data_IF_093507633366
#
_entry.id   IF_093507633366
#
_cell.length_a   1.000
_cell.length_b   1.000
_cell.length_c   1.000
_cell.angle_alpha   90.00
_cell.angle_beta   90.00
_cell.angle_gamma   90.00
#
_symmetry.space_group_name_H-M   'P 1'
#
loop_
_entity.id
_entity.type
_entity.pdbx_description
1 polymer ?
#
# COMPACT_ATOMS: atom_id res chain seq x y z
N UNK A 1 12.21 -55.87 -11.46
CA UNK A 1 12.53 -55.34 -10.36
C UNK A 1 12.66 -53.94 -9.96
N UNK A 2 14.49 -54.02 -10.69
CA UNK A 2 14.78 -52.80 -10.18
C UNK A 2 14.85 -51.72 -10.90
N UNK A 3 13.95 -51.20 -11.72
CA UNK A 3 13.29 -50.28 -12.50
C UNK A 3 12.06 -50.10 -12.21
N UNK A 4 11.05 -50.70 -11.63
CA UNK A 4 9.69 -50.63 -10.92
C UNK A 4 10.26 -49.69 -9.70
N UNK A 5 11.49 -50.14 -8.88
CA UNK A 5 11.86 -49.28 -7.20
C UNK A 5 12.39 -47.77 -8.03
N UNK A 6 13.07 -47.91 -8.99
CA UNK A 6 12.93 -46.27 -9.66
C UNK A 6 12.36 -45.35 -10.13
N UNK A 7 11.36 -45.89 -10.74
CA UNK A 7 10.32 -44.96 -11.16
C UNK A 7 9.94 -44.67 -9.61
N UNK A 8 9.55 -45.64 -8.89
CA UNK A 8 8.78 -45.34 -7.30
C UNK A 8 9.71 -44.56 -6.80
N UNK A 9 10.42 -44.25 -6.70
CA UNK A 9 12.01 -43.65 -5.90
C UNK A 9 11.72 -42.23 -6.22
N UNK A 10 11.30 -41.70 -7.91
CA UNK A 10 11.32 -40.61 -8.42
C UNK A 10 10.04 -39.85 -8.48
N UNK A 11 8.84 -40.99 -8.51
CA UNK A 11 7.79 -39.93 -7.93
C UNK A 11 7.71 -39.42 -6.34
N UNK A 12 7.98 -39.89 -5.56
CA UNK A 12 8.11 -39.38 -3.85
C UNK A 12 9.14 -38.29 -3.96
N UNK A 13 10.04 -38.44 -4.51
CA UNK A 13 11.12 -36.78 -4.70
C UNK A 13 10.26 -35.81 -5.17
N UNK A 14 9.04 -35.38 -6.00
CA UNK A 14 8.24 -34.83 -6.36
C UNK A 14 7.18 -34.38 -5.58
N UNK A 15 6.89 -34.70 -4.23
CA UNK A 15 5.93 -34.42 -3.33
C UNK A 15 6.27 -32.95 -2.64
N UNK A 16 7.52 -33.05 -2.73
CA UNK A 16 8.24 -32.01 -1.64
C UNK A 16 8.54 -29.96 -2.08
N UNK A 17 7.57 -30.17 -2.88
CA UNK A 17 7.84 -28.96 -3.06
C UNK A 17 6.43 -28.25 -2.56
N UNK A 18 6.69 -27.84 -1.57
CA UNK A 18 5.47 -27.02 -0.10
C UNK A 18 5.23 -25.61 -0.75
N UNK A 19 4.76 -25.12 -1.12
CA UNK A 19 4.44 -23.85 -1.45
C UNK A 19 4.29 -23.02 0.12
N UNK A 20 4.81 -22.26 0.87
CA UNK A 20 4.47 -21.95 2.18
C UNK A 20 3.78 -20.81 2.07
N UNK A 21 2.30 -20.90 1.21
CA UNK A 21 1.45 -19.98 1.21
C UNK A 21 0.89 -19.97 2.73
N UNK A 22 1.43 -18.09 3.46
CA UNK A 22 0.92 -18.21 4.32
C UNK A 22 -0.36 -17.34 4.60
N UNK A 23 -2.08 -17.81 5.25
CA UNK A 23 -3.12 -17.05 4.90
C UNK A 23 -2.84 -16.12 6.50
N UNK A 24 -3.36 -14.89 6.48
CA UNK A 24 -3.39 -14.44 7.71
C UNK A 24 -4.55 -13.23 7.79
N UNK A 25 -4.44 -12.53 9.04
CA UNK A 25 -5.55 -11.06 9.32
C UNK A 25 -4.72 -10.14 10.14
N UNK A 26 -4.90 -9.20 9.63
CA UNK A 26 -4.80 -7.91 10.39
C UNK A 26 -5.59 -7.39 11.59
N UNK A 27 -5.86 -6.98 12.56
CA UNK A 27 -6.83 -6.18 12.99
C UNK A 27 -6.04 -4.93 14.18
N UNK A 28 -6.99 -4.03 14.19
CA UNK A 28 -6.50 -2.78 15.00
C UNK A 28 -6.30 -3.57 16.27
N UNK A 29 -5.28 -3.18 17.26
CA UNK A 29 -5.29 -3.70 18.95
C UNK A 29 -6.43 -2.69 19.80
N UNK A 30 -6.94 -1.52 19.29
CA UNK A 30 -7.80 -0.61 20.34
C UNK A 30 -9.24 -0.89 19.76
N UNK A 31 -9.97 -1.16 18.86
CA UNK A 31 -11.03 -1.62 18.53
C UNK A 31 -11.05 -2.86 18.02
N UNK A 32 -10.57 -4.13 17.95
CA UNK A 32 -10.30 -5.15 17.38
C UNK A 32 -11.30 -5.51 16.22
N UNK A 33 -10.96 -4.00 15.35
CA UNK A 33 -11.54 -3.96 14.22
C UNK A 33 -10.70 -5.02 13.07
N UNK A 34 -11.03 -5.54 11.44
CA UNK A 34 -9.79 -5.71 10.87
C UNK A 34 -9.88 -4.29 9.87
N UNK A 35 -8.20 -4.18 9.74
CA UNK A 35 -7.51 -3.86 9.20
C UNK A 35 -7.54 -3.83 7.44
N UNK A 36 -8.68 -3.28 6.70
CA UNK A 36 -8.01 -3.48 5.42
C UNK A 36 -7.23 -2.79 4.65
N UNK A 37 -6.53 -3.17 3.57
CA UNK A 37 -5.43 -2.94 2.48
C UNK A 37 -4.30 -2.64 3.64
N UNK A 38 -3.92 -3.27 4.54
CA UNK A 38 -3.42 -3.42 4.99
C UNK A 38 -1.36 -4.09 4.16
N UNK A 39 -0.60 -3.38 3.98
CA UNK A 39 0.47 -3.88 3.31
C UNK A 39 1.15 -5.07 4.29
N UNK A 40 1.61 -6.49 3.59
CA UNK A 40 2.31 -7.29 4.06
C UNK A 40 3.60 -7.70 3.34
N UNK A 41 5.00 -7.80 3.90
CA UNK A 41 5.69 -7.90 2.39
C UNK A 41 7.38 -7.71 3.54
N UNK A 42 8.57 -7.89 2.43
CA UNK A 42 9.67 -8.07 3.66
C UNK A 42 10.10 -6.51 3.32
N UNK A 43 10.60 -6.73 4.60
CA UNK A 43 11.37 -4.80 4.73
C UNK A 43 12.32 -4.13 3.62
N UNK A 44 13.26 -5.19 3.30
CA UNK A 44 14.07 -4.57 2.58
C UNK A 44 13.83 -5.23 1.53
N UNK A 45 12.77 -5.32 0.81
CA UNK A 45 12.59 -5.98 -0.90
C UNK A 45 11.05 -5.03 -1.07
N UNK A 46 11.13 -4.98 -2.44
CA UNK A 46 10.01 -4.87 -3.33
C UNK A 46 9.01 -6.16 -3.19
N UNK A 47 8.91 -7.16 -2.29
CA UNK A 47 8.11 -8.16 -2.53
C UNK A 47 7.54 -7.98 -1.56
N UNK A 48 5.99 -7.93 -1.39
CA UNK A 48 4.68 -8.17 -0.88
C UNK A 48 3.25 -8.15 -0.91
N UNK A 49 2.52 -7.98 -0.31
CA UNK A 49 1.12 -8.36 -0.57
C UNK A 49 0.30 -7.27 0.00
N UNK A 50 -1.01 -6.83 -0.39
CA UNK A 50 -1.71 -5.93 0.41
C UNK A 50 -3.50 -7.00 0.86
N UNK A 51 -3.78 -6.47 2.10
CA UNK A 51 -4.56 -7.55 2.70
C UNK A 51 -6.18 -6.74 1.82
N UNK A 52 -7.01 -7.56 2.08
CA UNK A 52 -8.52 -7.37 1.11
C UNK A 52 -9.44 -6.47 2.15
N UNK A 53 -10.54 -6.14 1.75
CA UNK A 53 -11.40 -5.24 2.97
C UNK A 53 -11.48 -6.14 3.68
N UNK A 54 -11.40 -6.90 4.32
CA UNK A 54 -11.93 -7.62 5.56
C UNK A 54 -10.60 -8.16 6.49
N UNK A 55 -9.46 -7.57 5.85
CA UNK A 55 -7.75 -7.25 6.60
C UNK A 55 -7.28 -8.58 6.41
N UNK A 56 -7.94 -10.12 5.49
CA UNK A 56 -7.16 -10.60 5.32
C UNK A 56 -6.06 -10.94 4.26
N UNK A 57 -5.11 -11.70 4.29
CA UNK A 57 -3.77 -11.80 3.59
C UNK A 57 -3.41 -13.41 3.36
N UNK A 58 -2.42 -13.07 2.13
CA UNK A 58 -1.99 -14.15 1.44
C UNK A 58 -0.96 -14.28 0.83
N UNK A 59 -0.01 -15.03 1.47
CA UNK A 59 1.55 -14.43 1.03
C UNK A 59 2.35 -15.63 0.68
N UNK A 60 3.42 -15.82 -0.27
CA UNK A 60 3.98 -16.77 -0.73
C UNK A 60 5.74 -16.64 -0.80
N UNK A 61 6.36 -17.06 0.49
CA UNK A 61 7.44 -17.04 1.17
C UNK A 61 8.41 -18.33 0.84
N UNK A 62 7.98 -19.15 -0.32
CA UNK A 62 8.98 -20.40 -0.08
C UNK A 62 9.64 -20.13 -0.69
N UNK A 63 10.36 -19.28 -2.16
CA UNK A 63 11.49 -18.23 -2.58
C UNK A 63 12.20 -16.82 -1.71
N UNK A 64 11.75 -16.92 -0.58
CA UNK A 64 12.36 -15.38 0.11
C UNK A 64 13.40 -15.65 1.01
N UNK A 65 14.10 -14.67 1.14
CA UNK A 65 15.41 -14.71 2.33
C UNK A 65 14.57 -14.36 3.29
N UNK A 66 15.03 -15.69 4.17
CA UNK A 66 14.53 -16.11 5.36
C UNK A 66 14.99 -15.66 6.50
N UNK A 67 16.33 -14.24 6.27
CA UNK A 67 17.24 -13.35 7.03
C UNK A 67 16.58 -11.95 7.68
N UNK A 68 15.47 -11.81 6.42
CA UNK A 68 14.97 -10.76 6.87
C UNK A 68 13.69 -10.48 7.56
N UNK A 69 13.18 -9.00 7.85
CA UNK A 69 11.89 -8.97 8.64
C UNK A 69 10.84 -8.85 7.56
N UNK A 70 9.78 -9.49 8.34
CA UNK A 70 8.83 -8.92 7.42
C UNK A 70 7.75 -7.63 7.93
N UNK A 71 7.35 -6.66 7.21
CA UNK A 71 6.95 -5.44 7.71
C UNK A 71 5.28 -5.38 7.59
N UNK A 72 4.47 -5.50 8.15
CA UNK A 72 2.92 -5.11 8.36
C UNK A 72 2.85 -3.29 8.85
N UNK A 73 2.38 -2.94 7.90
CA UNK A 73 2.07 -1.86 7.43
C UNK A 73 0.94 -0.95 6.90
N UNK A 74 0.03 0.06 7.27
CA UNK A 74 -1.14 0.61 6.77
C UNK A 74 -0.76 2.29 7.42
N UNK A 75 -1.65 2.87 6.65
CA UNK A 75 -1.74 4.42 7.19
C UNK A 75 -2.24 4.82 8.19
N UNK A 76 -2.14 5.58 9.40
CA UNK A 76 -2.88 5.64 10.61
C UNK A 76 -2.46 4.51 11.63
N UNK A 77 -1.49 3.35 11.42
CA UNK A 77 -1.13 2.83 12.51
C UNK A 77 0.28 2.77 12.24
N UNK A 78 0.99 2.40 13.72
CA UNK A 78 2.38 2.07 13.38
C UNK A 78 2.97 0.69 12.81
N UNK A 79 3.81 0.79 12.31
CA UNK A 79 4.13 -0.36 11.01
C UNK A 79 4.91 -1.52 12.46
N UNK A 80 4.30 -2.81 12.44
CA UNK A 80 4.61 -3.77 13.20
C UNK A 80 5.77 -4.45 12.22
N UNK A 81 7.32 -4.67 12.59
CA UNK A 81 7.95 -5.68 12.41
C UNK A 81 8.34 -6.63 13.16
N UNK A 82 8.32 -7.65 12.40
CA UNK A 82 8.41 -9.10 13.11
C UNK A 82 9.47 -9.95 12.02
N UNK A 83 10.48 -11.02 12.98
CA UNK A 83 11.16 -11.52 12.13
C UNK A 83 10.34 -12.81 11.25
N UNK A 84 11.37 -13.19 10.59
CA UNK A 84 10.47 -14.26 9.58
C UNK A 84 10.33 -15.09 10.40
N UNK A 85 11.02 -15.63 11.12
CA UNK A 85 11.06 -17.13 12.07
C UNK A 85 9.37 -16.66 12.68
N UNK A 86 9.68 -15.91 13.49
CA UNK A 86 8.63 -15.43 14.17
C UNK A 86 6.98 -15.47 13.72
N UNK A 87 7.08 -14.68 12.10
CA UNK A 87 5.82 -14.72 11.26
C UNK A 87 5.35 -15.88 10.96
N UNK A 88 6.93 -16.77 10.55
CA UNK A 88 5.79 -18.23 10.19
C UNK A 88 5.61 -19.06 11.32
N UNK A 89 5.68 -19.43 12.58
CA UNK A 89 5.86 -19.75 13.55
C UNK A 89 4.42 -19.34 14.55
N UNK A 90 3.60 -17.95 14.01
CA UNK A 90 2.63 -17.69 14.61
C UNK A 90 1.90 -18.42 14.51
N UNK A 91 1.20 -18.94 15.82
CA UNK A 91 0.17 -20.35 15.14
C UNK A 91 -0.75 -19.97 14.33
N UNK A 92 -1.67 -18.27 14.86
CA UNK A 92 -3.28 -18.08 14.53
C UNK A 92 -2.73 -17.27 13.26
N UNK A 93 -1.62 -16.88 13.16
CA UNK A 93 -1.37 -15.48 11.43
C UNK A 93 -2.16 -14.27 12.08
N UNK A 94 -2.66 -14.21 13.27
CA UNK A 94 -3.33 -12.81 13.46
C UNK A 94 -2.79 -11.98 13.75
N UNK A 95 -2.59 -10.37 13.11
CA UNK A 95 -1.41 -9.42 13.81
C UNK A 95 -2.42 -8.56 14.21
N UNK A 96 -2.14 -7.67 15.26
CA UNK A 96 -2.45 -6.44 15.82
C UNK A 96 -1.66 -5.46 15.63
N UNK A 97 -2.08 -4.14 14.96
CA UNK A 97 -1.11 -2.76 14.79
C UNK A 97 -2.14 -1.98 16.15
N UNK A 98 -1.53 -1.19 16.51
CA UNK A 98 -1.64 0.17 17.03
C UNK A 98 -1.80 1.38 16.20
N UNK A 99 -2.39 2.19 16.77
CA UNK A 99 -3.29 3.17 15.84
C UNK A 99 -2.06 3.98 16.11
N UNK A 100 -1.65 5.20 14.99
CA UNK A 100 -0.54 6.18 15.59
C UNK A 100 -1.03 7.11 15.99
N UNK A 101 -0.70 7.56 17.04
CA UNK A 101 -0.64 8.72 17.86
C UNK A 101 0.07 10.05 17.16
N UNK A 102 -0.58 10.73 16.45
CA UNK A 102 0.12 12.30 15.70
C UNK A 102 0.05 12.70 16.70
N UNK A 103 0.96 13.56 17.91
CA UNK A 103 1.03 14.95 18.58
C UNK A 103 0.63 15.93 17.30
N UNK A 104 -0.36 16.43 17.16
CA UNK A 104 -0.30 17.74 16.53
C UNK A 104 0.22 18.90 17.53
N UNK A 105 1.24 19.58 16.66
CA UNK A 105 2.10 20.92 16.99
C UNK A 105 0.77 21.99 17.27
N UNK A 106 0.70 22.62 18.53
CA UNK A 106 -0.16 23.83 18.65
C UNK A 106 0.10 24.84 17.29
N UNK A 107 -1.05 25.20 16.73
CA UNK A 107 -1.45 25.93 15.28
C UNK A 107 -1.20 27.02 16.32
N UNK A 108 -0.15 28.10 16.03
CA UNK A 108 -0.66 29.47 16.40
C UNK A 108 -1.11 29.94 14.91
N UNK A 109 -2.10 30.61 14.92
CA UNK A 109 -3.26 31.48 14.37
C UNK A 109 -2.48 32.56 14.06
N UNK A 110 -1.49 32.81 13.21
CA UNK A 110 -1.41 34.32 12.66
C UNK A 110 -1.51 34.38 11.74
N UNK A 111 -1.74 35.31 11.15
CA UNK A 111 -2.31 36.39 10.13
C UNK A 111 -1.20 36.15 8.92
N UNK A 112 -1.04 35.23 8.55
CA UNK A 112 -0.27 34.68 7.14
C UNK A 112 -0.67 34.71 6.02
N UNK A 113 -0.50 35.43 5.02
CA UNK A 113 -0.84 35.47 3.56
C UNK A 113 -0.26 34.10 3.31
N UNK A 114 -1.30 33.39 2.96
CA UNK A 114 -1.25 32.03 2.02
C UNK A 114 -0.56 31.91 0.84
N UNK A 115 0.02 31.34 0.72
CA UNK A 115 0.53 31.14 -0.91
C UNK A 115 -0.41 29.78 -1.73
N UNK A 116 -0.98 29.80 -2.43
CA UNK A 116 -1.37 28.56 -2.74
C UNK A 116 -0.04 28.34 -4.17
N UNK A 117 0.30 26.99 -3.91
CA UNK A 117 1.32 26.36 -5.32
C UNK A 117 0.86 25.32 -5.85
N UNK A 118 0.53 24.92 -7.07
CA UNK A 118 0.70 23.95 -7.54
C UNK A 118 2.37 23.09 -7.94
N UNK A 119 2.14 21.96 -7.40
CA UNK A 119 3.37 20.71 -7.49
C UNK A 119 3.12 20.14 -8.37
N UNK A 120 3.92 19.29 -9.21
CA UNK A 120 3.90 18.53 -10.07
C UNK A 120 3.98 18.85 -11.44
N UNK A 121 3.54 17.76 -12.17
CA UNK A 121 3.53 17.74 -13.77
C UNK A 121 2.37 18.80 -14.01
N UNK A 122 2.50 19.38 -14.56
CA UNK A 122 0.97 20.05 -15.11
C UNK A 122 0.34 19.81 -17.09
N UNK A 123 1.54 19.11 -17.29
CA UNK A 123 1.97 18.67 -18.61
C UNK A 123 1.07 16.88 -19.06
N UNK A 124 -0.07 17.28 -19.80
CA UNK A 124 -0.80 15.61 -20.42
C UNK A 124 0.07 14.84 -21.39
N UNK A 125 1.15 14.91 -21.05
CA UNK A 125 1.98 14.52 -21.86
C UNK A 125 2.06 12.97 -21.81
N UNK A 126 2.00 12.32 -22.71
CA UNK A 126 2.18 11.11 -22.66
C UNK A 126 3.25 10.13 -22.70
N UNK A 127 4.40 10.96 -21.89
CA UNK A 127 5.73 10.18 -22.03
C UNK A 127 5.71 8.64 -21.14
N UNK A 128 4.94 9.15 -20.09
CA UNK A 128 5.35 8.14 -19.23
C UNK A 128 3.65 7.31 -18.39
N UNK A 129 3.45 6.23 -19.00
CA UNK A 129 2.14 5.73 -18.90
C UNK A 129 1.76 4.90 -17.94
N UNK A 130 1.31 4.62 -16.93
CA UNK A 130 0.60 3.55 -15.29
C UNK A 130 0.00 2.78 -16.45
N UNK A 131 0.26 1.49 -17.06
CA UNK A 131 -1.14 0.95 -16.95
C UNK A 131 -1.60 -0.54 -16.22
N UNK A 132 -2.70 -0.44 -15.29
CA UNK A 132 -2.79 -1.36 -14.66
C UNK A 132 -3.99 -2.15 -15.75
N UNK A 133 -3.66 -3.55 -15.47
CA UNK A 133 -4.50 -5.02 -16.09
C UNK A 133 -4.54 -5.53 -15.19
N UNK A 134 -5.74 -5.79 -14.40
CA UNK A 134 -6.43 -6.83 -13.18
C UNK A 134 -6.03 -8.18 -13.65
N UNK A 135 -6.01 -8.65 -14.83
CA UNK A 135 -6.39 -9.97 -15.10
C UNK A 135 -4.65 -10.37 -15.71
N UNK A 136 -3.45 -9.29 -15.91
CA UNK A 136 -2.26 -9.45 -16.17
C UNK A 136 -1.64 -9.34 -15.13
N UNK A 137 -2.30 -8.62 -14.10
CA UNK A 137 -1.27 -8.58 -12.70
C UNK A 137 -1.90 -9.26 -11.52
N UNK A 138 -2.37 -10.40 -11.74
CA UNK A 138 -2.97 -10.94 -10.24
C UNK A 138 -1.98 -11.01 -9.83
N UNK A 139 -0.23 -11.44 -9.88
CA UNK A 139 0.65 -10.66 -8.97
C UNK A 139 1.73 -9.87 -8.74
N UNK A 140 0.74 -8.63 -9.03
CA UNK A 140 1.37 -7.59 -9.23
C UNK A 140 0.66 -6.79 -8.15
N UNK A 141 0.91 -7.24 -6.78
CA UNK A 141 0.71 -6.85 -5.56
C UNK A 141 0.90 -5.37 -5.67
N UNK A 142 -0.23 -4.82 -5.43
CA UNK A 142 0.17 -2.91 -5.28
C UNK A 142 1.42 -2.30 -5.41
N UNK A 143 1.90 -2.02 -6.89
CA UNK A 143 2.61 -1.23 -6.74
C UNK A 143 2.21 0.61 -6.72
N UNK A 144 3.21 0.69 -5.34
CA UNK A 144 3.18 1.87 -5.22
C UNK A 144 3.98 3.03 -5.87
N UNK A 145 3.69 4.20 -6.54
CA UNK A 145 4.41 4.94 -7.41
C UNK A 145 4.44 5.98 -6.33
N UNK A 146 5.80 6.95 -6.35
CA UNK A 146 6.31 7.88 -5.58
C UNK A 146 6.52 9.24 -6.45
N UNK A 147 6.35 10.17 -6.25
CA UNK A 147 6.88 11.53 -6.83
C UNK A 147 7.76 12.32 -5.80
N UNK A 148 8.80 12.81 -5.78
CA UNK A 148 9.54 13.38 -5.27
C UNK A 148 8.98 15.10 -5.16
N UNK A 149 9.14 15.67 -3.86
CA UNK A 149 8.88 16.73 -3.80
C UNK A 149 9.68 17.83 -3.07
N UNK A 150 10.21 18.86 -3.12
CA UNK A 150 10.65 19.74 -1.75
C UNK A 150 10.34 21.12 -2.11
N UNK A 151 10.22 21.31 -0.52
CA UNK A 151 9.78 22.59 -0.31
C UNK A 151 10.82 23.06 0.88
N UNK A 152 11.13 24.52 0.78
CA UNK A 152 11.75 25.63 2.03
C UNK A 152 11.15 25.59 3.15
N UNK A 153 9.37 26.13 2.81
CA UNK A 153 8.76 26.81 3.64
C UNK A 153 8.11 25.21 4.23
N UNK A 154 7.21 25.57 5.42
CA UNK A 154 6.33 24.64 5.66
C UNK A 154 5.25 24.57 5.08
N UNK A 155 4.51 23.79 4.71
CA UNK A 155 3.49 23.44 3.45
C UNK A 155 1.94 22.92 4.13
N UNK A 156 1.12 23.16 3.95
CA UNK A 156 -0.42 22.39 3.86
C UNK A 156 -0.27 21.59 2.66
N UNK A 157 -0.69 20.27 2.86
CA UNK A 157 -1.02 19.80 1.50
C UNK A 157 -2.52 19.72 1.20
N UNK A 158 -3.07 20.23 0.50
CA UNK A 158 -4.73 20.51 0.73
C UNK A 158 -5.36 19.87 -0.41
N UNK A 159 -4.46 19.44 -1.93
CA UNK A 159 -4.96 18.48 -2.53
C UNK A 159 -4.00 17.18 -3.71
N UNK A 160 -4.89 16.50 -3.60
CA UNK A 160 -3.39 15.53 -4.46
C UNK A 160 -4.32 15.07 -5.66
N UNK A 161 -3.70 15.21 -6.91
CA UNK A 161 -4.42 15.04 -7.97
C UNK A 161 -3.68 13.98 -8.74
N UNK A 162 -4.09 12.84 -9.73
CA UNK A 162 -3.62 12.20 -10.75
C UNK A 162 -4.06 12.98 -12.28
N UNK A 163 -3.36 12.59 -13.12
CA UNK A 163 -3.64 12.88 -14.30
C UNK A 163 -4.28 11.43 -15.06
N UNK A 164 -5.42 11.51 -15.24
CA UNK A 164 -5.82 9.83 -16.07
C UNK A 164 -5.93 9.97 -17.50
N UNK A 165 -4.93 9.42 -18.20
CA UNK A 165 -4.91 9.55 -19.91
C UNK A 165 -5.88 8.83 -20.42
N UNK A 166 -6.38 7.48 -19.48
CA UNK A 166 -7.36 6.60 -20.01
C UNK A 166 -8.13 5.79 -18.44
N UNK A 167 -8.98 5.43 -18.72
CA UNK A 167 -9.94 4.71 -17.82
C UNK A 167 -11.20 3.90 -18.14
N UNK A 168 -10.68 2.56 -18.47
CA UNK A 168 -11.79 1.34 -18.62
C UNK A 168 -12.01 0.57 -17.67
N UNK A 169 -13.01 0.63 -17.10
CA UNK A 169 -12.96 -0.21 -15.85
C UNK A 169 -14.96 -0.40 -15.64
N UNK A 170 -15.38 -1.62 -15.64
CA UNK A 170 -16.77 -1.70 -15.84
C UNK A 170 -16.93 -1.53 -13.69
N UNK A 171 -15.77 -1.48 -12.95
CA UNK A 171 -15.81 -1.89 -11.88
C UNK A 171 -15.36 -0.42 -10.77
N UNK A 172 -15.71 -0.17 -9.93
CA UNK A 172 -14.79 1.42 -9.31
C UNK A 172 -13.61 0.43 -8.95
N UNK A 173 -12.15 1.11 -8.68
CA UNK A 173 -10.76 0.68 -8.49
C UNK A 173 -10.74 1.32 -7.16
N UNK A 174 -10.48 0.68 -6.30
CA UNK A 174 -9.77 1.55 -4.84
C UNK A 174 -8.19 2.09 -5.18
N UNK A 175 -8.25 3.60 -4.73
CA UNK A 175 -6.75 3.89 -4.86
C UNK A 175 -6.55 4.65 -3.37
N UNK A 176 -4.98 4.59 -3.15
CA UNK A 176 -4.51 5.04 -2.16
C UNK A 176 -3.85 5.97 -2.66
N UNK A 177 -3.58 7.42 -1.70
CA UNK A 177 -1.98 8.33 -1.54
C UNK A 177 -1.85 7.68 -0.04
N UNK A 178 -0.60 8.30 -0.48
CA UNK A 178 0.58 8.38 0.53
C UNK A 178 1.28 9.43 0.88
N UNK A 179 1.50 9.92 2.16
CA UNK A 179 2.73 11.09 1.98
C UNK A 179 3.74 10.43 3.02
N UNK A 180 5.17 10.93 2.59
CA UNK A 180 6.18 10.01 3.25
C UNK A 180 7.23 11.19 3.17
N UNK A 181 7.92 11.38 4.32
CA UNK A 181 9.21 12.29 4.59
C UNK A 181 10.21 11.91 3.77
N UNK A 182 11.60 12.28 4.12
CA UNK A 182 12.58 11.65 3.73
C UNK A 182 13.03 10.78 3.75
N UNK A 183 12.61 10.07 4.83
CA UNK A 183 13.53 9.03 5.43
C UNK A 183 12.05 7.48 4.63
N UNK A 184 11.37 7.99 4.20
CA UNK A 184 10.04 7.19 3.45
C UNK A 184 9.49 6.51 4.89
N UNK A 185 9.12 7.56 5.90
CA UNK A 185 7.88 7.14 6.81
C UNK A 185 7.13 7.99 6.63
N UNK A 186 5.70 7.40 6.35
CA UNK A 186 4.45 7.86 6.32
C UNK A 186 4.05 8.62 7.27
N UNK A 187 3.75 10.03 6.79
CA UNK A 187 3.25 11.19 7.99
C UNK A 187 2.17 11.14 7.99
N UNK A 188 0.93 10.34 7.23
CA UNK A 188 -0.60 10.50 7.20
C UNK A 188 -0.59 9.72 8.60
N UNK A 189 -2.18 10.65 9.14
CA UNK A 189 -2.39 9.83 10.18
C UNK A 189 -3.66 9.01 10.25
N UNK A 190 -4.18 8.98 8.63
CA UNK A 190 -4.97 7.75 8.58
C UNK A 190 -4.87 7.32 7.09
N UNK A 191 -6.14 6.34 6.86
CA UNK A 191 -5.71 5.57 5.55
C UNK A 191 -6.47 6.19 4.52
N UNK A 192 -6.00 7.34 3.28
CA UNK A 192 -6.38 7.95 2.46
C UNK A 192 -6.72 7.65 1.06
N UNK A 193 -7.57 6.21 1.43
CA UNK A 193 -8.55 5.21 0.81
C UNK A 193 -9.44 5.84 -0.40
N UNK A 194 -9.50 6.10 -1.48
CA UNK A 194 -10.90 6.27 -2.14
C UNK A 194 -11.47 5.61 -2.98
N UNK A 195 -12.63 5.47 -3.29
CA UNK A 195 -13.47 4.73 -4.73
C UNK A 195 -12.94 5.61 -5.95
N UNK A 196 -12.12 5.56 -7.11
CA UNK A 196 -12.41 5.80 -8.44
C UNK A 196 -12.97 5.00 -9.16
N UNK A 197 -14.04 5.96 -9.46
CA UNK A 197 -14.83 5.71 -10.90
C UNK A 197 -14.77 6.67 -12.24
N UNK A 198 -15.14 6.21 -13.44
CA UNK A 198 -15.05 7.32 -14.59
C UNK A 198 -15.79 8.52 -14.14
N UNK A 199 -16.59 8.69 -13.50
CA UNK A 199 -17.61 9.64 -12.93
C UNK A 199 -16.75 10.90 -11.99
N UNK A 200 -15.90 10.35 -11.27
CA UNK A 200 -14.62 11.32 -10.78
C UNK A 200 -14.04 12.11 -11.42
N UNK A 201 -13.67 10.89 -12.25
CA UNK A 201 -12.54 11.85 -13.60
C UNK A 201 -13.47 13.09 -14.31
N UNK A 202 -12.32 13.81 -13.82
CA UNK A 202 -12.86 15.51 -14.77
C UNK A 202 -11.74 15.79 -15.69
N UNK A 203 -12.00 16.46 -16.36
CA UNK A 203 -10.89 16.70 -17.44
C UNK A 203 -9.36 16.15 -17.34
N UNK A 204 -9.64 14.79 -17.78
CA UNK A 204 -8.86 13.44 -17.68
C UNK A 204 -7.55 13.86 -15.88
N UNK A 205 -8.18 14.26 -15.14
CA UNK A 205 -7.92 14.68 -13.80
C UNK A 205 -8.68 13.89 -12.66
N UNK A 206 -8.27 13.29 -11.72
CA UNK A 206 -8.57 12.38 -10.19
C UNK A 206 -8.03 13.37 -9.48
N UNK A 207 -8.99 13.92 -8.79
CA UNK A 207 -8.87 15.08 -7.52
C UNK A 207 -9.35 14.17 -6.04
N UNK A 208 -8.31 14.44 -5.02
CA UNK A 208 -8.54 13.65 -3.66
C UNK A 208 -8.31 15.31 -2.88
N UNK A 209 -9.67 15.93 -2.27
CA UNK A 209 -9.11 16.94 -1.34
C UNK A 209 -8.89 16.17 0.03
N UNK A 210 -7.45 16.67 0.22
CA UNK A 210 -6.68 16.34 2.13
C UNK A 210 -6.80 17.90 2.57
N UNK A 211 -7.63 18.22 2.23
CA UNK A 211 -7.91 19.46 2.86
C UNK A 211 -7.94 19.79 4.58
N UNK A 212 -9.11 18.52 5.29
CA UNK A 212 -9.37 18.24 6.05
C UNK A 212 -8.26 17.01 7.04
N UNK A 213 -7.30 16.59 6.33
CA UNK A 213 -6.05 15.70 7.09
C UNK A 213 -5.06 16.78 7.55
N UNK A 214 -4.88 17.89 7.40
CA UNK A 214 -3.61 18.82 8.11
C UNK A 214 -2.39 17.88 7.91
N UNK A 215 -2.28 17.48 6.43
CA UNK A 215 -1.16 16.96 6.00
C UNK A 215 0.53 17.97 5.87
N UNK A 216 1.18 17.93 7.03
CA UNK A 216 1.95 19.50 6.68
C UNK A 216 3.51 18.85 6.33
N UNK A 217 4.08 19.30 5.05
CA UNK A 217 5.36 19.06 4.55
C UNK A 217 6.69 20.19 4.88
N UNK A 218 7.82 19.36 4.99
CA UNK A 218 8.88 20.45 4.63
C UNK A 218 10.22 19.76 4.70
N UNK A 219 11.11 20.51 3.83
CA UNK A 219 12.08 19.78 3.22
C UNK A 219 11.88 18.83 1.99
N UNK A 220 12.40 17.70 1.76
CA UNK A 220 12.06 16.49 0.85
C UNK A 220 11.28 15.75 1.35
N UNK A 221 10.10 15.32 0.17
CA UNK A 221 8.84 14.75 1.08
C UNK A 221 8.49 13.76 -0.59
N UNK A 222 7.74 12.95 -0.46
CA UNK A 222 6.94 11.86 -1.26
C UNK A 222 5.96 11.52 -1.66
N UNK A 223 5.29 12.01 -2.54
CA UNK A 223 3.11 11.58 -2.94
C UNK A 223 3.36 10.30 -3.53
N UNK A 224 2.22 9.56 -2.98
CA UNK A 224 2.29 8.49 -3.81
C UNK A 224 1.15 7.79 -4.00
N UNK A 225 0.97 7.18 -4.79
CA UNK A 225 -0.14 6.69 -5.35
C UNK A 225 -0.22 5.30 -5.84
N UNK A 226 -1.17 4.37 -5.24
CA UNK A 226 -1.04 2.78 -4.89
C UNK A 226 -2.59 2.01 -5.87
N UNK A 227 -2.34 1.67 -6.77
CA UNK A 227 -3.92 1.09 -7.11
C UNK A 227 -4.24 -0.22 -6.43
N UNK A 228 -4.88 -0.27 -5.24
CA UNK A 228 -5.72 -1.43 -4.71
C UNK A 228 -6.57 -2.49 -5.59
N UNK A 229 -6.40 -3.37 -5.25
CA UNK A 229 -6.97 -4.33 -6.19
C UNK A 229 -8.49 -4.06 -6.46
N UNK A 230 -9.19 -4.11 -7.55
CA UNK A 230 -10.77 -4.00 -8.09
C UNK A 230 -11.46 -5.16 -7.18
N UNK A 231 -12.16 -3.90 -6.73
CA UNK A 231 -13.41 -5.02 -6.02
C UNK A 231 -13.64 -6.23 -6.87
N UNK A 232 -13.67 -6.87 -6.19
CA UNK A 232 -14.97 -7.98 -6.46
C UNK A 232 -15.85 -8.13 -5.09
N UNK A 233 -16.29 -7.83 -5.07
CA UNK A 233 -17.61 -7.49 -3.82
C UNK A 233 -18.85 -7.18 -4.71
N UNK A 234 -19.74 -8.34 -4.16
CA UNK A 234 -21.41 -7.93 -4.77
C UNK A 234 -21.74 -7.02 -3.34
N UNK A 235 -22.06 -5.84 -4.11
CA UNK A 235 -22.42 -4.91 -3.19
C UNK A 235 -24.57 -5.46 -3.08
#
# INVERSE_FOLDING_TARGET
MKTKFLVILNLVIFFNVSAQLINGKIFSSETNNPIPYSRVGLEKNKFGVTSDEYGNFSIDLSNQDKNQNIRIEVGGYEPMIITFNNFISQNNKIFYLSEKIVDIEQVVLSPKKFIQKNWGINSKGKKIQFVYNPEKNKQSLSKELALPFETKKRAKIEKININIAYFESDQPVFVRYNVYDQNWNSIISEDLSILMNAQKIKDSEFSFDVSDKFIWVKGKFYVSFQILNSFKGEI
#
